data_IF_889009847164
#
_entry.id   IF_889009847164
#
_cell.length_a   1.000
_cell.length_b   1.000
_cell.length_c   1.000
_cell.angle_alpha   90.00
_cell.angle_beta   90.00
_cell.angle_gamma   90.00
#
_symmetry.space_group_name_H-M   'P 1'
#
loop_
_entity.id
_entity.type
_entity.pdbx_description
1 polymer ?
#
# COMPACT_ATOMS: atom_id res chain seq x y z
N UNK A 1 -9.30 26.33 1.28
CA UNK A 1 -9.91 25.48 0.75
C UNK A 1 -10.45 24.11 2.63
N UNK A 2 -11.10 23.40 1.77
CA UNK A 2 -11.52 22.59 3.25
C UNK A 2 -10.88 21.13 3.55
N UNK A 3 -10.05 20.86 2.76
CA UNK A 3 -9.80 19.68 2.48
C UNK A 3 -8.36 19.66 1.27
N UNK A 4 -7.10 19.37 1.78
CA UNK A 4 -5.81 19.32 0.47
C UNK A 4 -5.59 17.57 0.86
N UNK A 5 -5.63 17.05 -0.76
CA UNK A 5 -4.53 15.64 -0.97
C UNK A 5 -3.66 16.07 -1.17
N UNK A 6 -2.70 14.93 -0.81
CA UNK A 6 -1.35 14.80 -0.48
C UNK A 6 -1.17 13.53 -1.25
N UNK A 7 -1.05 13.39 -2.66
CA UNK A 7 -0.72 12.66 -4.08
C UNK A 7 0.61 13.33 -4.65
N UNK A 8 1.48 12.15 -3.60
CA UNK A 8 2.82 11.96 -3.96
C UNK A 8 3.58 11.00 -3.78
N UNK A 9 4.64 10.77 -4.39
CA UNK A 9 5.72 9.12 -3.60
C UNK A 9 5.75 9.09 -2.55
N UNK A 10 5.67 7.86 -2.22
CA UNK A 10 6.07 7.87 -0.47
C UNK A 10 7.77 8.87 -0.09
N UNK A 11 8.55 8.82 -0.93
CA UNK A 11 9.91 9.87 -0.80
C UNK A 11 9.91 10.86 -0.70
N UNK A 12 8.71 11.50 -0.85
CA UNK A 12 8.60 12.88 -1.14
C UNK A 12 7.68 13.30 -0.17
N UNK A 13 6.88 12.77 0.85
CA UNK A 13 6.36 13.73 1.53
C UNK A 13 6.67 14.25 2.40
N UNK A 14 7.84 14.38 3.21
CA UNK A 14 8.54 15.21 3.90
C UNK A 14 8.89 16.24 3.86
N UNK A 15 8.85 16.26 1.96
CA UNK A 15 9.07 17.80 1.25
C UNK A 15 8.31 19.06 1.63
N UNK A 16 6.70 18.37 1.80
CA UNK A 16 5.72 19.47 2.02
C UNK A 16 5.16 19.75 3.54
N UNK A 17 5.78 19.02 4.33
CA UNK A 17 5.15 18.91 6.07
C UNK A 17 5.43 20.63 6.16
N UNK A 18 6.40 21.42 6.08
CA UNK A 18 6.53 22.94 6.50
C UNK A 18 5.35 23.82 5.30
N UNK A 19 4.89 23.01 4.33
CA UNK A 19 4.40 23.86 3.66
C UNK A 19 2.24 23.61 4.02
N UNK A 20 2.55 22.27 4.60
CA UNK A 20 1.23 21.75 5.28
C UNK A 20 0.83 22.10 6.36
N UNK A 21 2.24 22.40 7.08
CA UNK A 21 1.93 23.03 8.66
C UNK A 21 1.47 24.53 8.68
N UNK A 22 1.82 25.32 7.64
CA UNK A 22 1.92 27.19 6.99
C UNK A 22 0.33 26.82 6.64
N UNK A 23 -0.04 26.31 6.08
CA UNK A 23 -1.21 25.86 5.14
C UNK A 23 -2.54 26.61 6.25
N UNK A 24 -3.73 26.87 6.20
CA UNK A 24 -4.56 27.60 7.03
C UNK A 24 -6.08 25.84 6.90
N UNK A 25 -5.60 25.39 5.54
CA UNK A 25 -6.64 23.95 5.76
C UNK A 25 -5.99 23.00 6.39
N UNK A 26 -6.91 22.91 7.76
CA UNK A 26 -7.11 21.61 8.67
C UNK A 26 -6.73 20.22 8.17
N UNK A 27 -7.81 19.99 7.34
CA UNK A 27 -7.88 18.42 6.97
C UNK A 27 -6.92 18.38 5.65
N UNK A 28 -6.28 17.60 6.18
CA UNK A 28 -5.05 17.05 4.73
C UNK A 28 -5.33 15.35 5.01
N UNK A 29 -5.05 15.09 3.32
CA UNK A 29 -5.30 13.23 3.12
C UNK A 29 -4.31 13.02 2.76
N UNK A 30 -3.27 12.37 3.09
CA UNK A 30 -2.29 11.08 2.35
C UNK A 30 -2.79 10.10 1.85
N UNK A 31 -2.41 10.33 0.05
CA UNK A 31 -3.09 9.20 -0.79
C UNK A 31 -1.68 8.44 -1.25
N UNK A 32 -1.76 7.44 -1.27
CA UNK A 32 -0.53 6.52 -1.60
C UNK A 32 -0.18 5.24 -0.19
N UNK A 33 0.77 4.37 -0.77
CA UNK A 33 2.06 4.04 0.00
C UNK A 33 2.19 4.64 1.38
N UNK A 34 2.26 4.10 2.67
CA UNK A 34 3.08 4.76 3.60
C UNK A 34 3.14 3.65 4.63
N UNK A 35 4.36 3.33 5.17
CA UNK A 35 4.53 2.59 6.46
C UNK A 35 4.89 3.47 7.83
N UNK A 36 4.69 4.54 7.60
CA UNK A 36 5.41 5.70 8.52
C UNK A 36 3.77 6.85 8.95
N UNK A 37 2.54 6.25 8.69
CA UNK A 37 1.43 6.99 8.35
C UNK A 37 1.55 7.86 10.39
N UNK A 38 1.74 7.09 11.05
CA UNK A 38 1.84 7.62 12.57
C UNK A 38 3.11 9.12 12.79
N UNK A 39 3.83 8.54 12.46
CA UNK A 39 5.42 9.88 12.33
C UNK A 39 4.71 11.11 11.23
N UNK A 40 3.75 10.92 10.30
CA UNK A 40 3.31 12.00 9.57
C UNK A 40 2.23 12.90 10.45
N UNK A 41 1.30 12.14 11.15
CA UNK A 41 0.27 12.20 11.59
C UNK A 41 1.19 13.62 12.88
N UNK A 42 1.85 12.80 13.48
CA UNK A 42 2.92 13.57 14.58
C UNK A 42 3.21 14.87 13.92
N UNK A 43 3.78 14.86 13.02
CA UNK A 43 4.48 15.83 12.27
C UNK A 43 3.75 17.12 12.03
N UNK A 44 2.42 17.01 12.11
CA UNK A 44 1.57 17.61 11.98
C UNK A 44 0.07 17.89 12.74
N UNK A 45 0.77 18.38 14.63
CA UNK A 45 -0.31 17.93 15.21
C UNK A 45 -1.57 19.23 15.18
N UNK A 46 -1.29 19.71 14.55
CA UNK A 46 -2.44 20.66 14.52
C UNK A 46 -3.47 20.72 13.29
N UNK A 47 -2.87 19.44 12.39
CA UNK A 47 -4.14 18.86 11.76
C UNK A 47 -4.89 17.75 11.52
N UNK A 48 -6.10 17.76 11.16
CA UNK A 48 -6.70 16.66 10.65
C UNK A 48 -6.30 16.03 9.66
N UNK A 49 -5.53 14.79 10.23
CA UNK A 49 -4.61 13.96 9.03
C UNK A 49 -5.23 12.65 8.86
N UNK A 50 -5.94 12.29 7.61
CA UNK A 50 -6.48 11.71 7.37
C UNK A 50 -5.37 10.56 6.34
N UNK A 51 -5.40 9.26 5.90
CA UNK A 51 -4.90 8.53 4.73
C UNK A 51 -5.72 7.50 4.05
N UNK A 52 -5.44 7.35 2.89
CA UNK A 52 -6.20 7.15 1.95
C UNK A 52 -5.15 5.68 0.85
N UNK A 53 -5.84 4.96 0.22
CA UNK A 53 -4.92 4.38 -0.62
C UNK A 53 -6.25 3.88 -2.42
N UNK A 54 -6.08 4.72 -2.81
CA UNK A 54 -6.74 4.46 -4.09
C UNK A 54 -6.50 3.24 -5.17
N UNK A 55 -7.31 2.52 -5.09
CA UNK A 55 -7.38 1.49 -6.31
C UNK A 55 -7.44 1.72 -8.10
N UNK A 56 -6.34 2.34 -7.88
CA UNK A 56 -5.49 3.12 -9.51
C UNK A 56 -4.31 2.81 -9.25
N UNK A 57 -4.35 2.56 -10.68
CA UNK A 57 -2.39 2.29 -10.99
C UNK A 57 -1.70 2.88 -12.49
N UNK A 58 -1.17 2.74 -13.33
CA UNK A 58 -0.69 3.31 -14.35
C UNK A 58 0.62 3.80 -14.12
N UNK A 59 1.08 4.44 -15.45
CA UNK A 59 2.40 4.98 -15.24
C UNK A 59 1.93 6.39 -16.46
N UNK A 60 3.14 7.38 -15.64
CA UNK A 60 3.23 8.50 -16.89
C UNK A 60 4.37 8.54 -17.94
N UNK A 61 3.84 8.81 -19.49
CA UNK A 61 4.65 8.94 -21.24
C UNK A 61 4.77 10.94 -20.32
N UNK A 62 5.35 10.82 -21.71
CA UNK A 62 6.16 11.92 -22.07
C UNK A 62 4.81 13.34 -22.03
N UNK A 63 3.64 12.88 -22.90
CA UNK A 63 2.29 13.77 -22.97
C UNK A 63 1.28 13.32 -22.43
N UNK A 64 1.35 12.16 -21.71
CA UNK A 64 -0.02 11.75 -21.17
C UNK A 64 0.16 10.77 -19.89
N UNK A 65 -0.90 10.56 -19.22
CA UNK A 65 -1.12 9.35 -18.25
C UNK A 65 -1.48 8.19 -18.80
N UNK A 66 -1.14 6.86 -18.85
CA UNK A 66 -2.03 5.89 -18.84
C UNK A 66 -2.03 4.89 -17.82
N UNK A 67 -3.10 5.20 -17.74
CA UNK A 67 -3.90 4.34 -15.73
C UNK A 67 -5.13 4.06 -15.89
N UNK A 68 -5.20 2.69 -15.06
CA UNK A 68 -6.42 2.20 -14.77
C UNK A 68 -7.06 2.65 -13.49
N UNK A 69 -8.13 3.15 -13.28
CA UNK A 69 -8.61 3.77 -11.91
C UNK A 69 -10.42 2.37 -12.23
N UNK A 70 -10.14 1.81 -10.65
CA UNK A 70 -11.32 1.00 -10.38
C UNK A 70 -12.33 1.43 -9.70
N UNK A 71 -12.13 2.62 -9.61
CA UNK A 71 -13.33 3.56 -8.70
C UNK A 71 -13.47 3.34 -7.34
N UNK A 72 -12.36 2.97 -6.24
CA UNK A 72 -12.37 2.45 -4.75
C UNK A 72 -11.43 3.21 -4.47
N UNK A 73 -11.76 3.82 -3.17
CA UNK A 73 -10.66 4.50 -2.55
C UNK A 73 -11.50 3.84 -0.96
N UNK A 74 -10.18 3.18 -0.36
CA UNK A 74 -9.89 3.00 0.89
C UNK A 74 -9.58 4.58 1.67
N UNK A 75 -10.11 4.81 2.68
CA UNK A 75 -10.10 6.24 3.66
C UNK A 75 -10.16 6.15 4.82
N UNK A 76 -9.28 6.74 5.82
CA UNK A 76 -9.92 7.04 7.09
C UNK A 76 -8.91 7.43 7.85
N UNK A 77 -8.62 7.09 9.25
CA UNK A 77 -7.87 8.28 10.38
C UNK A 77 -6.93 7.36 10.45
N UNK A 78 -5.95 7.44 11.47
CA UNK A 78 -5.36 6.30 12.84
C UNK A 78 -6.18 6.16 13.61
N UNK A 79 -6.07 4.67 14.36
CA UNK A 79 -6.46 4.49 15.65
C UNK A 79 -6.40 5.37 16.96
N UNK A 80 -7.50 5.32 17.24
CA UNK A 80 -7.75 6.41 18.34
C UNK A 80 -8.14 7.85 18.51
N UNK A 81 -7.74 8.25 16.77
CA UNK A 81 -8.35 9.58 16.28
C UNK A 81 -9.75 9.65 15.93
N UNK A 82 -10.38 11.03 15.93
CA UNK A 82 -11.80 11.91 15.85
C UNK A 82 -12.24 10.79 15.00
N UNK A 83 -13.18 10.19 14.29
CA UNK A 83 -13.82 9.90 13.43
C UNK A 83 -14.35 10.63 12.21
N UNK A 84 -13.81 10.44 11.20
CA UNK A 84 -13.66 11.51 10.08
C UNK A 84 -15.16 11.09 8.71
N UNK A 85 -15.60 10.35 9.32
CA UNK A 85 -17.07 9.48 8.56
C UNK A 85 -17.64 10.39 7.87
N UNK A 86 -18.02 11.65 8.32
CA UNK A 86 -19.00 12.81 7.92
C UNK A 86 -18.04 13.57 6.79
N UNK A 87 -17.52 13.72 7.35
CA UNK A 87 -16.10 14.80 5.88
C UNK A 87 -15.73 13.93 4.92
N UNK A 88 -15.63 12.94 4.86
CA UNK A 88 -15.18 11.47 4.25
C UNK A 88 -16.42 11.56 2.94
N UNK A 89 -17.59 11.22 3.81
CA UNK A 89 -18.87 11.53 3.42
C UNK A 89 -19.15 12.73 2.03
N UNK A 90 -19.04 13.80 2.20
CA UNK A 90 -19.13 14.92 2.22
C UNK A 90 -18.29 15.18 0.82
N UNK A 91 -16.94 15.09 0.98
CA UNK A 91 -15.96 14.63 -0.01
C UNK A 91 -16.20 14.11 -1.50
N UNK A 92 -17.01 13.01 -1.13
CA UNK A 92 -17.05 11.78 -1.98
C UNK A 92 -18.50 12.21 -2.69
N UNK A 93 -19.61 12.74 -1.69
CA UNK A 93 -20.49 12.82 -2.55
C UNK A 93 -21.17 13.39 -3.93
N UNK A 94 -21.58 12.54 -4.57
CA UNK A 94 -22.44 12.71 -5.99
C UNK A 94 -20.82 12.23 -6.81
N UNK A 95 -19.52 11.54 -6.28
CA UNK A 95 -19.15 10.76 -6.99
C UNK A 95 -18.94 9.45 -7.73
N UNK A 96 -18.45 8.65 -8.37
CA UNK A 96 -18.95 7.19 -8.74
C UNK A 96 -17.64 6.28 -7.98
N UNK A 97 -17.15 7.35 -7.36
CA UNK A 97 -15.84 6.17 -5.82
C UNK A 97 -16.61 5.58 -5.05
N UNK A 98 -16.27 4.10 -5.46
CA UNK A 98 -16.54 3.06 -3.84
C UNK A 98 -15.90 3.71 -2.69
N UNK A 99 -16.29 4.49 -1.69
CA UNK A 99 -15.38 4.52 -0.98
C UNK A 99 -15.74 4.06 0.36
N UNK A 100 -14.38 3.13 0.99
CA UNK A 100 -14.06 1.83 2.05
C UNK A 100 -13.76 2.40 3.19
N UNK A 101 -14.64 3.38 4.66
CA UNK A 101 -13.94 3.43 5.45
C UNK A 101 -13.23 2.76 6.20
N UNK A 102 -12.20 2.82 6.96
CA UNK A 102 -10.93 2.22 7.39
C UNK A 102 -11.00 3.29 8.74
N UNK A 103 -11.08 2.79 10.07
CA UNK A 103 -11.04 3.34 11.05
C UNK A 103 -9.93 3.30 11.90
N UNK A 104 -8.74 2.60 10.91
CA UNK A 104 -7.71 1.91 11.12
C UNK A 104 -6.68 1.85 9.87
N UNK A 105 -6.38 2.84 9.37
CA UNK A 105 -5.34 3.21 8.45
C UNK A 105 -4.41 2.57 8.30
N UNK A 106 -3.40 2.98 9.43
CA UNK A 106 -1.91 2.23 9.90
C UNK A 106 -2.04 0.97 9.83
N UNK A 107 -2.79 0.02 9.93
CA UNK A 107 -2.78 -1.57 9.97
C UNK A 107 -3.22 -1.49 8.92
N UNK A 108 -3.80 -0.81 7.97
CA UNK A 108 -4.42 -1.13 6.84
C UNK A 108 -2.83 -0.99 5.23
N UNK A 109 -2.39 0.21 6.00
CA UNK A 109 -1.38 0.75 4.81
C UNK A 109 -0.18 -0.17 4.76
N UNK A 110 0.54 -0.80 6.61
CA UNK A 110 1.25 -1.55 6.78
C UNK A 110 1.08 -2.52 5.90
N UNK A 111 -0.29 -3.59 6.28
CA UNK A 111 -0.89 -4.71 5.36
C UNK A 111 -0.27 -4.67 4.39
N UNK A 112 -0.80 -3.70 3.17
CA UNK A 112 -0.95 -3.42 2.26
C UNK A 112 0.45 -3.12 1.31
N UNK A 113 1.32 -2.65 2.30
CA UNK A 113 2.54 -2.71 2.00
C UNK A 113 3.29 -4.12 2.05
N UNK A 114 3.17 -4.84 3.02
CA UNK A 114 3.58 -6.05 2.68
C UNK A 114 2.98 -6.90 2.00
N UNK A 115 1.69 -6.62 1.57
CA UNK A 115 1.54 -7.19 0.41
C UNK A 115 1.81 -6.87 -1.00
N UNK A 116 2.39 -5.67 -1.33
CA UNK A 116 2.83 -5.04 -2.57
C UNK A 116 3.69 -5.66 -2.68
N UNK A 117 4.97 -5.85 -2.01
CA UNK A 117 6.31 -5.74 -2.04
C UNK A 117 6.86 -6.65 -2.38
N UNK A 118 6.19 -7.98 -1.91
CA UNK A 118 7.07 -9.80 -2.74
C UNK A 118 6.53 -9.09 -4.22
N UNK A 119 5.10 -8.24 -4.57
CA UNK A 119 4.91 -8.49 -6.19
C UNK A 119 6.02 -7.81 -6.59
N UNK A 120 6.61 -6.43 -6.17
CA UNK A 120 7.57 -5.78 -6.42
C UNK A 120 8.73 -6.33 -6.90
N UNK A 121 9.29 -7.57 -6.25
CA UNK A 121 10.83 -8.17 -6.37
C UNK A 121 10.25 -8.86 -7.41
N UNK A 122 9.54 -9.50 -7.80
CA UNK A 122 8.59 -10.52 -8.83
C UNK A 122 9.12 -9.51 -10.16
N UNK A 123 8.19 -8.24 -10.18
CA UNK A 123 8.97 -7.17 -11.47
C UNK A 123 10.06 -7.33 -11.51
N UNK A 124 10.69 -7.30 -10.52
CA UNK A 124 12.53 -6.61 -10.59
C UNK A 124 13.42 -7.78 -11.01
N UNK A 125 13.25 -9.32 -10.64
CA UNK A 125 13.47 -10.00 -11.26
C UNK A 125 13.02 -10.39 -12.68
N UNK A 126 11.79 -10.32 -13.21
CA UNK A 126 11.40 -9.99 -14.74
C UNK A 126 12.01 -8.97 -15.00
N UNK A 127 12.09 -8.23 -15.21
CA UNK A 127 12.44 -6.78 -15.47
C UNK A 127 10.69 -6.56 -16.32
N UNK A 128 10.01 -6.41 -15.10
CA UNK A 128 8.40 -5.85 -15.78
C UNK A 128 8.04 -6.77 -16.36
N UNK A 129 8.40 -8.34 -16.77
CA UNK A 129 7.69 -8.91 -17.30
C UNK A 129 7.09 -10.15 -16.50
N UNK A 130 5.96 -9.93 -15.97
CA UNK A 130 5.53 -11.12 -15.25
C UNK A 130 5.47 -11.78 -16.05
N UNK A 131 4.80 -12.03 -17.56
CA UNK A 131 4.49 -13.09 -17.73
C UNK A 131 5.55 -14.36 -17.64
N UNK A 132 6.67 -14.13 -17.28
CA UNK A 132 7.67 -15.12 -17.41
C UNK A 132 7.74 -15.85 -16.39
N UNK A 133 6.81 -15.34 -15.15
CA UNK A 133 6.42 -16.58 -14.10
C UNK A 133 5.06 -16.93 -14.09
N UNK A 134 4.81 -17.22 -15.69
CA UNK A 134 3.56 -17.61 -15.67
C UNK A 134 3.85 -19.42 -15.98
N UNK A 135 3.15 -20.00 -15.07
CA UNK A 135 3.22 -21.16 -14.62
C UNK A 135 4.32 -21.77 -13.71
N UNK A 136 5.04 -20.85 -12.97
CA UNK A 136 6.10 -21.00 -12.21
C UNK A 136 5.55 -20.89 -10.69
N UNK A 137 4.59 -21.91 -10.62
CA UNK A 137 3.86 -22.50 -9.02
C UNK A 137 4.96 -22.09 -7.86
N UNK A 138 5.83 -22.77 -8.07
CA UNK A 138 7.01 -22.72 -7.00
C UNK A 138 7.35 -21.24 -6.69
N UNK A 139 7.69 -20.42 -7.35
CA UNK A 139 8.20 -19.25 -7.19
C UNK A 139 6.84 -18.09 -6.78
N UNK A 140 5.79 -18.08 -7.33
CA UNK A 140 4.43 -17.47 -6.78
C UNK A 140 3.78 -17.80 -4.90
N UNK A 141 4.10 -19.07 -5.57
CA UNK A 141 4.47 -19.85 -3.61
C UNK A 141 5.51 -19.05 -2.81
N UNK A 142 6.39 -18.89 -2.88
CA UNK A 142 7.71 -18.08 -2.39
C UNK A 142 7.07 -16.67 -2.09
N UNK A 143 6.93 -15.70 -3.11
CA UNK A 143 5.65 -14.57 -3.09
C UNK A 143 4.60 -14.39 -1.51
N UNK A 144 4.32 -15.38 -2.09
CA UNK A 144 3.04 -15.99 -0.46
C UNK A 144 3.42 -16.04 0.71
N UNK A 145 4.97 -16.66 0.62
CA UNK A 145 5.23 -17.53 1.48
C UNK A 145 5.79 -15.61 2.33
N UNK A 146 6.84 -15.13 1.47
CA UNK A 146 6.83 -13.70 1.98
C UNK A 146 5.82 -12.85 2.24
N UNK A 147 5.24 -12.92 2.10
CA UNK A 147 3.65 -11.89 2.19
C UNK A 147 3.24 -12.43 3.98
N UNK A 148 2.81 -14.03 3.61
CA UNK A 148 2.56 -14.16 5.23
C UNK A 148 3.92 -13.96 6.38
N UNK A 149 5.08 -14.15 6.18
CA UNK A 149 6.32 -13.40 6.78
C UNK A 149 5.79 -12.12 7.05
N UNK A 150 5.43 -11.10 6.01
CA UNK A 150 5.43 -9.58 6.55
C UNK A 150 3.71 -9.53 7.46
N UNK A 151 2.81 -10.40 7.18
CA UNK A 151 1.87 -10.45 7.92
C UNK A 151 1.86 -10.65 9.38
N UNK A 152 2.96 -11.82 9.23
CA UNK A 152 3.35 -12.28 10.70
C UNK A 152 3.98 -12.06 11.83
N UNK A 153 4.51 -10.38 10.87
CA UNK A 153 5.42 -9.81 11.60
C UNK A 153 4.75 -8.63 12.28
N UNK A 154 3.48 -8.19 11.06
CA UNK A 154 2.70 -7.47 11.67
C UNK A 154 1.84 -7.54 13.03
N UNK A 155 1.38 -8.84 12.70
CA UNK A 155 0.29 -9.00 13.82
C UNK A 155 1.15 -9.36 15.27
N UNK A 156 2.34 -9.80 14.99
CA UNK A 156 3.00 -10.44 16.43
C UNK A 156 3.09 -8.88 17.10
N UNK A 157 3.60 -7.92 16.35
CA UNK A 157 3.87 -6.45 16.89
C UNK A 157 2.56 -5.77 17.14
N UNK A 158 1.58 -6.70 17.22
CA UNK A 158 0.03 -6.07 17.66
C UNK A 158 -0.90 -5.33 17.11
N UNK A 159 -0.34 -5.19 15.05
CA UNK A 159 -1.13 -4.95 14.84
C UNK A 159 -2.44 -5.60 14.07
N UNK A 160 -3.66 -4.99 13.83
CA UNK A 160 -4.00 -6.19 13.27
C UNK A 160 -4.35 -6.31 11.62
N UNK A 161 -4.83 -7.55 11.16
CA UNK A 161 -4.39 -7.70 9.74
C UNK A 161 -5.48 -6.90 9.02
N UNK A 162 -5.81 -5.90 8.15
CA UNK A 162 -6.41 -5.75 7.00
C UNK A 162 -6.18 -5.98 5.64
N UNK A 163 -7.03 -6.35 4.97
CA UNK A 163 -8.40 -5.92 5.17
C UNK A 163 -8.82 -7.21 6.10
N UNK A 164 -10.36 -6.90 6.96
CA UNK A 164 -10.61 -8.15 7.52
C UNK A 164 -10.84 -9.66 6.80
N UNK A 165 -10.85 -9.78 5.66
CA UNK A 165 -10.78 -10.86 4.98
C UNK A 165 -9.57 -11.56 4.21
N UNK A 166 -8.39 -10.64 5.08
CA UNK A 166 -7.22 -11.61 5.17
C UNK A 166 -6.91 -11.73 6.77
N UNK A 167 -7.66 -11.63 7.56
CA UNK A 167 -7.16 -12.20 9.16
C UNK A 167 -6.91 -13.70 9.22
N UNK A 168 -7.71 -14.50 8.18
CA UNK A 168 -6.75 -16.02 8.10
C UNK A 168 -5.89 -15.93 6.89
N UNK A 169 -4.87 -15.09 6.88
CA UNK A 169 -3.54 -15.40 6.14
C UNK A 169 -2.84 -16.67 6.27
N UNK A 170 -2.58 -17.00 7.56
CA UNK A 170 -2.16 -18.57 7.36
C UNK A 170 -3.06 -19.55 6.79
N UNK A 171 -4.11 -19.57 6.60
CA UNK A 171 -4.85 -20.45 6.01
C UNK A 171 -5.44 -20.87 4.92
N UNK A 172 -5.40 -21.91 4.50
CA UNK A 172 -5.29 -22.56 3.15
C UNK A 172 -6.29 -21.73 1.91
N UNK A 173 -7.62 -21.30 2.50
CA UNK A 173 -8.39 -20.04 1.63
C UNK A 173 -7.85 -19.33 1.17
N UNK A 174 -6.73 -18.39 2.17
CA UNK A 174 -6.27 -17.57 1.51
C UNK A 174 -5.10 -17.51 1.13
N UNK A 175 -4.69 -18.73 1.20
CA UNK A 175 -3.06 -19.15 -0.02
C UNK A 175 -4.04 -19.26 -1.51
N UNK A 176 -4.77 -20.11 -1.57
CA UNK A 176 -5.66 -20.65 -2.51
C UNK A 176 -5.75 -19.31 -3.74
N UNK A 177 -6.18 -18.20 -3.09
CA UNK A 177 -7.00 -17.21 -3.38
C UNK A 177 -5.73 -16.13 -3.93
N UNK A 178 -4.72 -15.86 -3.08
CA UNK A 178 -3.75 -15.34 -3.26
C UNK A 178 -2.65 -15.87 -4.62
N UNK A 179 -2.66 -17.03 -4.33
CA UNK A 179 -1.95 -17.75 -5.34
C UNK A 179 -2.66 -17.35 -6.86
N UNK A 180 -4.01 -17.59 -6.79
CA UNK A 180 -4.94 -17.55 -8.32
C UNK A 180 -4.90 -15.76 -8.85
N UNK A 181 -4.63 -14.66 -7.40
CA UNK A 181 -4.89 -13.46 -7.89
C UNK A 181 -3.28 -13.71 -8.24
N UNK A 182 -2.21 -13.88 -8.07
CA UNK A 182 -0.88 -14.06 -8.69
C UNK A 182 -0.69 -14.51 -9.95
N UNK A 183 -0.84 -15.80 -10.08
CA UNK A 183 -1.55 -16.41 -11.56
C UNK A 183 -1.90 -15.29 -12.30
N UNK A 184 -3.47 -14.60 -11.94
CA UNK A 184 -3.84 -13.62 -12.92
C UNK A 184 -2.90 -12.55 -13.15
N UNK A 185 -2.32 -12.05 -12.39
CA UNK A 185 -1.16 -10.87 -12.75
C UNK A 185 -0.29 -11.39 -13.66
N UNK A 186 0.10 -12.48 -13.87
CA UNK A 186 0.58 -13.23 -14.61
C UNK A 186 0.33 -13.43 -15.63
N UNK A 187 -0.79 -13.90 -15.80
CA UNK A 187 -1.39 -13.91 -17.38
C UNK A 187 -2.09 -12.95 -17.83
N UNK A 188 -2.06 -11.57 -17.03
CA UNK A 188 -3.28 -10.58 -18.32
C UNK A 188 -1.90 -8.99 -18.15
N UNK A 189 -2.91 -8.41 -18.95
CA UNK A 189 -2.28 -7.09 -18.37
C UNK A 189 -2.32 -5.86 -16.99
N UNK A 190 -3.44 -6.89 -16.80
CA UNK A 190 -3.35 -6.07 -15.09
C UNK A 190 -2.87 -6.39 -14.44
N UNK A 191 -1.59 -7.32 -14.37
CA UNK A 191 -0.05 -7.28 -13.92
C UNK A 191 0.52 -6.58 -14.12
N UNK A 192 0.72 -6.33 -15.62
CA UNK A 192 1.31 -4.96 -16.02
C UNK A 192 0.67 -3.55 -15.41
N UNK A 193 -0.07 -3.26 -15.43
CA UNK A 193 -0.79 -2.04 -15.03
C UNK A 193 -0.71 -1.78 -13.66
N UNK A 194 -0.94 -2.66 -12.57
CA UNK A 194 -0.93 -2.68 -11.21
C UNK A 194 -0.11 -3.27 -10.89
N UNK A 195 1.17 -3.66 -11.34
CA UNK A 195 2.35 -3.77 -10.41
C UNK A 195 3.80 -3.47 -11.59
N UNK A 196 3.87 -4.02 -12.58
CA UNK A 196 4.87 -3.72 -12.89
C UNK A 196 5.23 -2.36 -13.54
N UNK A 197 4.18 -2.00 -13.96
CA UNK A 197 4.27 -0.25 -14.25
C UNK A 197 4.34 0.36 -13.48
N UNK A 198 3.88 0.19 -12.19
CA UNK A 198 4.60 0.96 -10.59
C UNK A 198 5.20 0.77 -9.82
N UNK A 199 5.53 -0.36 -10.07
CA UNK A 199 7.67 -1.27 -9.30
C UNK A 199 8.79 -0.38 -10.48
N UNK A 200 8.42 -0.68 -11.65
CA UNK A 200 9.64 -0.04 -12.56
C UNK A 200 9.50 1.30 -12.56
N UNK A 201 8.57 1.75 -12.52
CA UNK A 201 8.81 3.61 -12.44
C UNK A 201 9.17 4.50 -11.48
N UNK A 202 8.47 3.65 -10.26
CA UNK A 202 8.85 4.00 -8.59
C UNK A 202 10.01 3.13 -7.88
N UNK A 203 11.16 2.50 -8.17
CA UNK A 203 11.62 2.09 -7.75
C UNK A 203 12.72 2.73 -6.53
N UNK A 204 12.98 4.22 -6.26
CA UNK A 204 13.04 4.54 -5.41
C UNK A 204 12.26 4.70 -4.12
N UNK A 205 10.96 4.81 -4.42
CA UNK A 205 9.97 4.55 -3.75
C UNK A 205 9.52 3.16 -2.72
N UNK A 206 9.43 1.88 -4.26
CA UNK A 206 9.52 0.88 -3.34
C UNK A 206 10.66 0.33 -2.61
N UNK A 207 11.87 0.92 -2.88
CA UNK A 207 13.02 0.95 -2.23
C UNK A 207 13.17 1.23 -0.58
N UNK A 208 12.47 2.28 -0.32
CA UNK A 208 12.12 3.55 0.54
C UNK A 208 11.08 2.16 1.53
N UNK A 209 9.85 1.95 0.84
CA UNK A 209 9.30 1.11 1.35
C UNK A 209 9.50 0.13 2.09
N UNK A 210 10.48 -0.75 1.94
CA UNK A 210 10.65 -2.53 1.71
C UNK A 210 11.79 -1.91 3.35
N UNK A 211 12.60 -0.88 2.65
CA UNK A 211 13.93 -0.87 3.88
C UNK A 211 13.12 -0.27 5.29
N UNK A 212 11.55 0.92 4.97
CA UNK A 212 11.40 1.09 6.56
C UNK A 212 9.99 -0.06 7.30
N UNK A 213 10.00 -0.55 5.77
CA UNK A 213 9.14 -2.60 6.31
C UNK A 213 10.09 -2.97 7.36
N UNK A 214 11.01 -3.65 6.38
CA UNK A 214 12.25 -4.62 7.22
C UNK A 214 13.14 -3.74 8.55
N UNK A 215 12.62 -2.02 9.02
CA UNK A 215 13.13 -2.00 10.30
C UNK A 215 12.00 -1.73 10.80
N UNK A 216 10.88 -1.59 10.52
CA UNK A 216 9.74 -2.34 11.29
C UNK A 216 9.83 -3.87 11.85
N UNK A 217 9.87 -4.80 10.95
CA UNK A 217 10.61 -6.55 11.01
C UNK A 217 11.46 -6.03 11.95
N UNK A 218 12.62 -5.66 12.04
CA UNK A 218 13.59 -5.86 13.04
C UNK A 218 13.42 -4.99 14.43
N UNK A 219 12.68 -4.11 14.77
CA UNK A 219 12.31 -3.59 15.45
C UNK A 219 11.09 -4.29 16.62
N UNK A 220 10.27 -5.51 15.70
CA UNK A 220 9.98 -5.92 16.27
C UNK A 220 10.27 -7.70 16.56
N UNK A 221 11.41 -7.99 16.10
CA UNK A 221 11.80 -9.16 16.69
C UNK A 221 11.25 -10.40 15.40
N UNK A 222 11.39 -9.94 14.15
CA UNK A 222 10.43 -10.92 13.51
C UNK A 222 11.77 -11.70 12.54
N UNK A 223 10.98 -12.66 12.09
CA UNK A 223 12.06 -13.82 11.01
C UNK A 223 11.46 -13.55 9.96
N UNK A 224 11.74 -13.25 8.29
CA UNK A 224 11.49 -13.02 7.55
C UNK A 224 12.45 -13.63 6.15
N UNK A 225 12.80 -14.53 6.32
CA UNK A 225 13.70 -15.25 5.91
C UNK A 225 13.16 -15.16 4.21
N UNK A 226 12.17 -15.50 3.87
CA UNK A 226 11.82 -15.75 2.33
C UNK A 226 11.71 -14.44 1.88
N UNK A 227 11.58 -13.45 2.88
CA UNK A 227 11.65 -11.98 2.22
C UNK A 227 12.57 -11.49 1.33
N UNK A 228 13.49 -11.57 2.65
CA UNK A 228 15.42 -11.58 2.24
C UNK A 228 15.36 -12.60 1.04
N UNK A 229 15.49 -13.77 0.57
CA UNK A 229 15.71 -14.14 -0.35
C UNK A 229 15.13 -13.67 -1.62
N UNK A 230 13.83 -13.44 -1.56
CA UNK A 230 13.83 -12.43 -2.70
C UNK A 230 13.77 -11.41 -3.14
N UNK A 231 14.40 -10.46 -2.17
CA UNK A 231 15.19 -8.77 -2.44
C UNK A 231 16.51 -8.96 -3.45
N UNK A 232 17.24 -10.50 -2.92
CA UNK A 232 18.78 -10.55 -3.76
C UNK A 232 18.10 -10.95 -4.95
#
# INVERSE_FOLDING_TARGET
>A
YDVIFVVLRYTQLDSVLDTLRANRTRNIVFVGNNVQARALAAALPEKNVLFAFALSAGHREADRVVSIDLKKITIGQLPGAISNKQLIGRIFHGTKYKVVYEPNMEDYLLCHAAFVMPAAFACYKTDGDLKKLRGDTAYLNRLLDANIEGYRAIRNAGHAILPKGDADFEGEKYRKTCLRFFKLMCATSLGKLCASDHAMNAIDEMRALNRDLKKFFDENGAAYPVWQALEA
#
